data_IF_076618443943
#
_entry.id   IF_076618443943
#
_cell.length_a   1.000
_cell.length_b   1.000
_cell.length_c   1.000
_cell.angle_alpha   90.00
_cell.angle_beta   90.00
_cell.angle_gamma   90.00
#
_symmetry.space_group_name_H-M   'P 1'
#
loop_
_entity.id
_entity.type
_entity.pdbx_description
1 polymer ?
#
# COMPACT_ATOMS: atom_id res chain seq x y z
N UNK A 1 -15.28 28.85 -11.50
CA UNK A 1 -13.94 28.62 -10.79
C UNK A 1 -12.78 29.16 -12.27
N UNK A 2 -11.83 29.56 -11.48
CA UNK A 2 -10.46 29.76 -11.72
C UNK A 2 -9.60 29.55 -10.85
N UNK A 3 -8.21 28.60 -11.67
CA UNK A 3 -6.98 28.21 -11.15
C UNK A 3 -6.07 29.24 -11.66
N UNK A 4 -4.87 29.38 -10.50
CA UNK A 4 -4.44 30.73 -10.37
C UNK A 4 -3.17 30.32 -9.83
N UNK A 5 -1.67 29.97 -10.24
CA UNK A 5 -0.73 29.37 -10.21
C UNK A 5 0.02 30.62 -9.51
N UNK A 6 0.85 29.93 -9.03
CA UNK A 6 1.99 30.75 -7.53
C UNK A 6 3.22 30.11 -8.36
N UNK A 7 3.97 30.65 -8.65
CA UNK A 7 5.16 30.81 -9.24
C UNK A 7 6.27 31.02 -8.05
N UNK A 8 7.09 30.21 -6.95
CA UNK A 8 8.21 30.64 -6.23
C UNK A 8 9.92 30.06 -7.06
N UNK A 9 10.41 31.01 -6.65
CA UNK A 9 11.87 30.57 -6.43
C UNK A 9 12.13 28.90 -5.85
N UNK A 10 12.94 28.31 -6.22
CA UNK A 10 13.48 26.60 -6.07
C UNK A 10 13.73 26.93 -4.67
N UNK A 11 12.69 26.20 -3.62
CA UNK A 11 12.53 26.02 -2.66
C UNK A 11 13.71 24.64 -2.24
N UNK A 12 14.05 24.72 -0.93
CA UNK A 12 15.28 24.07 -1.08
C UNK A 12 14.77 23.67 0.77
N UNK A 13 15.86 22.74 1.27
CA UNK A 13 15.81 22.23 3.02
C UNK A 13 15.85 23.26 3.85
N UNK A 14 14.67 23.15 4.16
CA UNK A 14 14.80 24.74 5.57
C UNK A 14 14.12 25.76 5.39
N UNK A 15 13.75 26.11 3.72
CA UNK A 15 13.01 27.22 3.34
C UNK A 15 11.82 27.28 4.38
N UNK A 16 11.30 28.37 4.77
CA UNK A 16 10.11 29.17 4.90
C UNK A 16 9.19 28.66 3.34
N UNK A 17 8.91 27.76 3.51
CA UNK A 17 7.28 27.49 2.39
C UNK A 17 6.48 28.95 2.59
N UNK A 18 5.87 28.85 3.65
CA UNK A 18 5.00 29.82 3.79
C UNK A 18 5.67 31.64 2.99
N UNK A 19 6.26 31.91 3.84
CA UNK A 19 7.34 32.72 3.06
C UNK A 19 6.87 32.92 1.56
N UNK A 20 7.94 32.15 1.10
CA UNK A 20 8.01 31.73 -0.17
C UNK A 20 6.72 32.07 -1.20
N UNK A 21 5.53 31.11 -0.73
CA UNK A 21 4.27 31.24 -1.27
C UNK A 21 3.95 32.97 -1.48
N UNK A 22 3.73 33.65 -0.31
CA UNK A 22 2.95 34.60 0.04
C UNK A 22 4.41 35.62 -1.30
N UNK A 23 4.81 35.27 -1.22
CA UNK A 23 6.02 36.04 -2.12
C UNK A 23 5.36 36.17 -3.20
N UNK A 24 5.66 35.20 -3.78
CA UNK A 24 5.17 34.63 -5.26
C UNK A 24 3.76 34.84 -5.23
N UNK A 25 3.07 34.85 -4.56
CA UNK A 25 1.51 35.62 -4.72
C UNK A 25 1.55 36.88 -4.67
N UNK A 26 2.59 37.93 -4.44
CA UNK A 26 2.55 39.17 -4.11
C UNK A 26 3.00 39.72 -5.59
N UNK A 27 4.12 38.78 -6.25
CA UNK A 27 4.73 39.21 -7.42
C UNK A 27 3.94 38.61 -8.76
N UNK A 28 3.01 37.66 -8.55
CA UNK A 28 1.55 37.80 -9.60
C UNK A 28 0.36 38.53 -9.34
N UNK A 29 0.51 39.61 -8.00
CA UNK A 29 -0.97 40.32 -8.18
C UNK A 29 -1.65 39.42 -7.19
N UNK A 30 -1.35 38.49 -6.70
CA UNK A 30 -2.27 37.25 -6.35
C UNK A 30 -2.27 37.90 -4.69
N UNK A 31 -4.06 37.67 -4.25
CA UNK A 31 -4.30 37.73 -2.95
C UNK A 31 -5.23 37.07 -2.72
N UNK A 32 -5.38 36.25 -1.60
CA UNK A 32 -6.27 34.84 -1.06
C UNK A 32 -8.06 35.55 -0.76
N UNK A 33 -8.67 35.47 -1.14
CA UNK A 33 -10.15 35.27 -0.35
C UNK A 33 -11.17 34.49 -0.12
N UNK A 34 -12.11 34.61 0.77
CA UNK A 34 -12.65 33.71 1.85
C UNK A 34 -13.25 33.11 0.35
N UNK A 35 -13.56 31.58 0.72
CA UNK A 35 -13.59 30.44 0.09
C UNK A 35 -12.58 29.86 -1.29
N UNK A 36 -11.75 30.68 -1.01
CA UNK A 36 -10.33 29.88 -1.99
C UNK A 36 -10.08 28.88 -1.32
N UNK A 37 -9.13 27.96 -2.49
CA UNK A 37 -8.63 26.53 -2.32
C UNK A 37 -7.24 27.08 -2.83
N UNK A 38 -6.14 26.82 -1.73
CA UNK A 38 -4.92 26.57 -1.96
C UNK A 38 -4.55 25.50 -2.31
N UNK A 39 -4.13 24.86 -3.35
CA UNK A 39 -3.42 23.50 -3.41
C UNK A 39 -1.98 24.02 -3.46
N UNK A 40 -0.85 22.53 -2.84
CA UNK A 40 0.36 22.84 -2.68
C UNK A 40 1.15 21.68 -3.08
N UNK A 41 2.04 21.68 -3.98
CA UNK A 41 2.68 19.90 -4.49
C UNK A 41 2.99 19.81 -3.48
N UNK A 42 2.99 18.20 -2.46
CA UNK A 42 3.42 17.45 -2.10
C UNK A 42 5.40 18.06 -1.74
N UNK A 43 5.96 17.38 -2.95
CA UNK A 43 7.42 17.81 -3.36
C UNK A 43 7.95 18.52 -2.73
N UNK A 44 7.37 19.58 -2.64
CA UNK A 44 7.44 20.88 -1.98
C UNK A 44 7.27 21.48 -0.78
N UNK A 45 6.12 20.60 -0.20
CA UNK A 45 6.31 20.55 0.83
C UNK A 45 7.28 19.56 1.97
N UNK A 46 7.66 18.48 1.52
CA UNK A 46 8.38 17.50 1.52
C UNK A 46 9.61 18.39 1.63
N UNK A 47 10.11 18.87 0.48
CA UNK A 47 11.40 19.39 0.58
C UNK A 47 11.29 20.66 1.61
N UNK A 48 10.66 21.31 1.89
CA UNK A 48 10.91 22.22 3.11
C UNK A 48 10.51 21.74 4.49
N UNK A 49 10.17 20.57 4.51
CA UNK A 49 10.26 19.83 5.86
C UNK A 49 11.12 18.87 5.55
N UNK A 50 12.78 18.31 4.83
CA UNK A 50 13.73 18.21 5.22
C UNK A 50 13.39 16.19 4.94
N UNK A 51 12.47 16.42 3.95
CA UNK A 51 12.02 14.85 3.70
C UNK A 51 12.94 14.80 2.14
N UNK A 52 14.30 15.05 1.93
CA UNK A 52 15.37 15.20 1.04
C UNK A 52 16.46 14.33 1.07
N UNK A 53 16.62 13.22 0.46
CA UNK A 53 17.65 12.17 1.40
C UNK A 53 18.87 11.49 -0.05
N UNK A 54 19.92 12.05 0.76
CA UNK A 54 20.91 11.33 -0.18
C UNK A 54 21.07 9.92 -0.19
N UNK A 55 20.81 9.61 -1.61
CA UNK A 55 21.14 7.65 -1.79
C UNK A 55 22.31 7.11 -1.36
N UNK A 56 23.13 7.79 -1.68
CA UNK A 56 24.70 7.64 -0.59
C UNK A 56 24.70 7.13 0.39
N UNK A 57 24.11 7.45 1.40
CA UNK A 57 23.95 7.71 3.02
C UNK A 57 22.94 6.22 3.34
N UNK A 58 22.24 5.54 2.12
CA UNK A 58 21.30 4.68 2.48
C UNK A 58 21.73 3.09 2.85
N UNK A 59 22.20 2.57 3.50
CA UNK A 59 22.56 0.92 3.69
C UNK A 59 21.72 0.15 3.02
N UNK A 60 21.52 -0.26 2.05
CA UNK A 60 19.90 -1.22 1.90
C UNK A 60 20.44 -3.02 2.45
N UNK A 61 19.17 -3.05 2.72
CA UNK A 61 19.12 -4.69 3.52
C UNK A 61 19.33 -5.94 2.61
N UNK A 62 19.07 -6.98 3.18
CA UNK A 62 19.24 -8.31 1.83
C UNK A 62 17.85 -8.43 1.01
N UNK A 63 16.56 -7.63 1.61
CA UNK A 63 15.19 -8.18 0.95
C UNK A 63 15.48 -6.81 -0.14
N UNK A 64 15.58 -5.37 0.75
CA UNK A 64 15.99 -4.21 0.01
C UNK A 64 17.00 -4.54 -1.71
N UNK A 65 17.93 -5.57 -1.57
CA UNK A 65 19.14 -6.38 -2.72
C UNK A 65 18.00 -7.01 -3.57
N UNK A 66 17.02 -8.16 -3.18
CA UNK A 66 16.85 -8.96 -3.47
C UNK A 66 15.54 -8.26 -4.40
N UNK A 67 14.54 -7.40 -4.20
CA UNK A 67 13.57 -7.05 -4.16
C UNK A 67 13.98 -5.86 -5.52
N UNK A 68 15.16 -5.15 -5.40
CA UNK A 68 15.60 -4.51 -6.59
C UNK A 68 16.09 -5.06 -8.11
N UNK A 69 16.88 -6.12 -7.35
CA UNK A 69 17.26 -6.81 -8.79
C UNK A 69 16.10 -7.53 -9.04
N UNK A 70 15.18 -8.07 -8.52
CA UNK A 70 14.13 -8.41 -9.20
C UNK A 70 13.11 -7.35 -10.54
N UNK A 71 13.13 -6.09 -9.38
CA UNK A 71 12.08 -5.11 -10.36
C UNK A 71 13.40 -3.91 -11.12
N UNK A 72 14.43 -4.51 -11.46
CA UNK A 72 15.35 -3.05 -11.72
C UNK A 72 15.40 -2.33 -11.38
N UNK A 73 15.79 -1.86 -9.85
CA UNK A 73 15.87 -0.23 -9.09
C UNK A 73 17.22 -0.54 -7.98
N UNK A 74 17.68 0.83 -7.69
CA UNK A 74 18.41 1.15 -7.22
C UNK A 74 18.25 0.02 -6.20
N UNK A 75 18.81 -0.65 -5.13
CA UNK A 75 18.63 -1.36 -3.77
C UNK A 75 18.76 -0.15 -2.61
N UNK A 76 19.72 0.99 -3.05
CA UNK A 76 19.11 2.32 -2.06
C UNK A 76 17.73 2.69 -1.99
N UNK A 77 17.63 2.77 -3.09
CA UNK A 77 15.95 3.20 -3.28
C UNK A 77 14.81 2.41 -2.66
N UNK A 78 14.78 1.40 -3.00
CA UNK A 78 14.00 0.04 -2.72
C UNK A 78 14.47 -0.26 -1.16
N UNK A 79 15.63 0.26 -0.50
CA UNK A 79 15.27 0.35 1.02
C UNK A 79 14.61 1.37 1.30
N UNK A 80 14.43 2.57 0.88
CA UNK A 80 13.29 3.82 1.14
C UNK A 80 12.08 3.13 1.03
N UNK A 81 11.67 2.57 -0.30
CA UNK A 81 9.88 2.57 -0.41
C UNK A 81 10.06 1.08 0.68
N UNK A 82 10.51 0.55 1.18
CA UNK A 82 10.84 -0.55 2.24
C UNK A 82 9.97 0.21 3.46
N UNK A 83 10.89 1.12 3.60
CA UNK A 83 10.75 1.92 4.93
C UNK A 83 9.22 2.83 5.33
N UNK A 84 9.25 3.33 3.74
CA UNK A 84 7.79 3.84 3.36
C UNK A 84 6.61 3.59 2.67
N UNK A 85 6.69 2.00 3.19
CA UNK A 85 5.25 1.25 2.88
C UNK A 85 5.05 0.02 3.75
N UNK A 86 3.57 0.54 4.16
CA UNK A 86 3.39 -0.91 4.68
C UNK A 86 3.82 -2.12 3.71
N UNK A 87 3.47 -2.02 2.67
CA UNK A 87 3.59 -3.50 1.83
C UNK A 87 3.52 -3.20 0.52
N UNK A 88 4.68 -4.15 -0.02
CA UNK A 88 4.74 -4.17 -1.21
C UNK A 88 3.56 -5.15 -1.75
N UNK A 89 3.23 -4.91 -3.08
CA UNK A 89 2.03 -5.08 -3.64
C UNK A 89 2.24 -6.41 -5.14
N UNK A 90 3.53 -5.54 -5.37
CA UNK A 90 4.23 -6.50 -6.94
C UNK A 90 4.69 -5.32 -7.30
N UNK A 91 4.84 -5.33 -8.93
CA UNK A 91 5.79 -4.59 -9.70
C UNK A 91 5.58 -4.71 -11.22
N UNK A 92 6.48 -3.60 -11.69
CA UNK A 92 7.15 -3.91 -13.11
C UNK A 92 8.19 -3.26 -12.67
N UNK A 93 9.49 -4.06 -14.05
CA UNK A 93 11.03 -3.18 -14.31
C UNK A 93 11.16 -1.41 -13.99
N UNK A 94 11.21 -1.09 -12.90
CA UNK A 94 11.63 0.64 -12.63
C UNK A 94 10.55 0.87 -11.83
N UNK A 95 9.06 0.63 -11.90
CA UNK A 95 8.24 0.56 -10.24
C UNK A 95 7.65 -0.73 -9.47
N UNK A 96 7.48 -0.22 -8.46
CA UNK A 96 6.80 -0.98 -7.51
C UNK A 96 5.75 -0.51 -7.13
N UNK A 97 4.85 -1.54 -6.73
CA UNK A 97 3.57 -0.69 -6.23
C UNK A 97 3.23 -1.16 -4.82
N UNK A 98 3.06 -0.18 -4.08
CA UNK A 98 2.96 -0.18 -2.68
C UNK A 98 1.56 0.34 -1.98
N UNK A 99 0.96 -0.93 -1.12
CA UNK A 99 0.70 0.45 0.09
C UNK A 99 0.95 1.30 0.93
N UNK A 100 0.45 2.36 1.31
CA UNK A 100 0.90 2.82 2.49
C UNK A 100 -0.16 3.86 3.07
N UNK A 101 -0.47 3.56 4.10
CA UNK A 101 -1.74 4.31 5.00
C UNK A 101 -2.86 4.17 4.41
N UNK A 102 -3.40 2.73 3.95
CA UNK A 102 -4.54 2.46 2.76
C UNK A 102 -4.29 3.31 1.42
N UNK A 103 -3.83 4.01 1.08
CA UNK A 103 -3.05 4.74 -0.37
C UNK A 103 -2.42 3.46 -1.55
N UNK A 104 -2.97 3.15 -2.51
CA UNK A 104 -1.49 2.65 -3.74
C UNK A 104 -0.96 4.24 -4.43
N UNK A 105 0.09 3.03 -4.02
CA UNK A 105 1.48 4.28 -4.64
C UNK A 105 2.63 3.64 -5.42
N UNK A 106 3.15 4.12 -6.30
CA UNK A 106 3.96 3.78 -7.43
C UNK A 106 5.22 4.24 -6.30
N UNK A 107 6.37 3.42 -6.35
CA UNK A 107 7.60 3.66 -5.52
C UNK A 107 7.24 3.49 -3.78
N UNK A 108 6.25 3.97 -3.05
CA UNK A 108 6.10 4.63 -2.01
C UNK A 108 5.77 6.26 -2.59
N UNK A 109 5.62 6.56 -3.25
CA UNK A 109 5.43 7.76 -3.47
C UNK A 109 7.08 9.12 -3.90
N UNK A 110 7.84 7.74 -3.58
CA UNK A 110 9.56 8.65 -3.58
C UNK A 110 9.58 9.30 -5.04
N UNK A 111 10.25 10.44 -5.14
CA UNK A 111 9.87 10.99 -6.09
C UNK A 111 11.89 11.33 -6.33
N UNK A 112 12.00 10.97 -7.93
CA UNK A 112 13.29 11.43 -8.55
C UNK A 112 13.60 12.14 -9.15
N UNK A 113 12.66 12.76 -9.51
CA UNK A 113 12.08 14.44 -11.12
C UNK A 113 12.72 15.04 -10.86
N UNK A 114 12.10 15.68 -9.50
CA UNK A 114 12.47 16.76 -9.11
C UNK A 114 13.31 16.77 -7.71
N UNK A 115 13.82 16.28 -7.79
CA UNK A 115 15.46 16.19 -6.41
C UNK A 115 16.65 16.55 -7.21
N UNK A 116 17.34 16.71 -6.25
CA UNK A 116 19.19 16.93 -6.98
C UNK A 116 19.29 15.55 -7.16
N UNK A 117 20.55 15.65 -8.23
CA UNK A 117 21.36 14.59 -8.50
C UNK A 117 21.90 13.63 -7.29
N UNK A 118 21.61 12.74 -7.17
CA UNK A 118 21.77 11.54 -6.23
C UNK A 118 20.92 11.53 -4.77
N UNK A 119 20.05 12.67 -4.95
CA UNK A 119 18.99 12.43 -3.78
C UNK A 119 17.83 11.95 -4.34
N UNK A 120 16.87 11.58 -3.54
CA UNK A 120 15.01 11.51 -3.74
C UNK A 120 14.40 12.34 -2.46
N UNK A 121 13.13 12.97 -3.06
CA UNK A 121 12.16 13.31 -2.18
C UNK A 121 11.19 12.21 -1.85
N UNK A 122 11.30 11.78 -0.25
CA UNK A 122 10.02 11.35 0.44
C UNK A 122 8.92 12.03 0.46
N UNK A 123 7.66 11.81 0.55
CA UNK A 123 6.48 11.91 1.43
C UNK A 123 6.75 12.88 2.20
N UNK A 124 6.09 14.50 2.61
CA UNK A 124 5.79 14.93 3.55
C UNK A 124 5.29 14.04 4.77
N UNK A 125 5.86 13.34 6.22
CA UNK A 125 5.73 12.78 7.23
C UNK A 125 4.43 12.61 7.71
N UNK A 126 3.66 13.79 7.70
CA UNK A 126 2.31 13.81 7.79
C UNK A 126 1.60 14.94 7.11
N UNK A 127 1.28 15.08 5.87
CA UNK A 127 0.41 15.73 4.59
C UNK A 127 -1.13 16.30 5.29
N UNK A 128 -1.43 15.76 6.20
CA UNK A 128 -2.85 16.42 6.73
C UNK A 128 -2.50 17.26 8.24
N UNK A 129 -0.95 16.96 8.82
CA UNK A 129 -0.89 18.23 9.71
C UNK A 129 -0.28 19.56 8.93
N UNK A 130 0.82 19.19 7.83
CA UNK A 130 1.23 20.20 6.66
C UNK A 130 0.33 21.35 6.39
N UNK A 131 -1.17 20.33 5.77
CA UNK A 131 -2.68 20.73 5.51
C UNK A 131 -2.59 22.44 6.47
N UNK A 132 -2.89 21.36 7.38
CA UNK A 132 -3.77 22.45 8.81
C UNK A 132 -2.57 23.35 8.86
N UNK A 133 -1.25 23.30 9.06
CA UNK A 133 0.24 24.48 9.27
C UNK A 133 -0.59 25.70 8.30
N UNK A 134 -0.26 25.19 7.12
CA UNK A 134 0.00 26.15 5.98
C UNK A 134 -1.23 26.79 5.82
N UNK A 135 -2.58 26.17 5.92
CA UNK A 135 -3.82 26.80 6.43
C UNK A 135 -3.78 27.64 7.44
N UNK A 136 -3.30 27.67 8.68
CA UNK A 136 -3.50 28.52 10.01
C UNK A 136 -1.92 29.81 9.61
N UNK A 137 -1.36 29.55 9.03
CA UNK A 137 -0.14 30.73 8.27
C UNK A 137 -0.70 31.65 7.09
N UNK A 138 -1.32 31.04 6.58
CA UNK A 138 -1.74 31.60 5.12
C UNK A 138 -3.27 32.14 5.38
N UNK A 139 -4.19 31.55 6.04
CA UNK A 139 -5.07 32.07 5.83
C UNK A 139 -5.71 33.49 6.72
N UNK A 140 -4.89 33.83 7.48
CA UNK A 140 -5.26 35.34 8.38
C UNK A 140 -6.62 35.39 8.99
N UNK A 141 -7.27 36.23 8.64
CA UNK A 141 -8.60 36.47 9.01
C UNK A 141 -9.91 35.43 7.98
N UNK A 142 -9.34 34.91 6.50
CA UNK A 142 -10.36 34.20 5.82
C UNK A 142 -10.71 33.24 5.97
N UNK A 143 -11.32 32.77 5.56
CA UNK A 143 -12.01 31.20 5.32
C UNK A 143 -11.23 30.57 4.16
N UNK A 144 -10.48 29.87 4.28
CA UNK A 144 -9.56 29.39 2.83
C UNK A 144 -9.57 27.70 3.11
N UNK A 145 -9.66 27.15 2.02
CA UNK A 145 -9.41 25.56 2.23
C UNK A 145 -7.63 25.17 1.71
N UNK A 146 -7.15 24.30 1.94
CA UNK A 146 -5.48 24.08 1.82
C UNK A 146 -5.81 22.86 1.49
N UNK A 147 -5.21 22.33 0.39
CA UNK A 147 -5.48 20.62 -0.02
C UNK A 147 -3.13 20.25 -0.50
N UNK A 148 -2.65 19.23 0.31
CA UNK A 148 -1.39 18.92 -0.41
C UNK A 148 -1.57 17.89 -1.30
N UNK A 149 -1.25 18.01 -2.76
CA UNK A 149 -1.41 17.32 -3.51
C UNK A 149 -0.41 16.79 -4.35
N UNK A 150 -0.63 15.55 -5.06
CA UNK A 150 0.47 14.74 -5.78
C UNK A 150 -0.07 14.38 -7.10
N UNK A 151 0.68 13.69 -7.94
CA UNK A 151 0.31 13.61 -9.11
C UNK A 151 0.11 11.52 -8.97
N UNK A 152 -0.64 11.33 -9.69
CA UNK A 152 -0.70 9.43 -9.64
C UNK A 152 -1.15 9.02 -11.12
N UNK A 153 -0.71 8.00 -11.60
CA UNK A 153 -0.96 7.09 -12.85
C UNK A 153 -2.49 6.66 -12.23
N UNK A 154 -2.85 6.39 -13.47
CA UNK A 154 -4.77 5.62 -13.04
C UNK A 154 -4.83 4.19 -13.88
N UNK A 155 -4.72 3.14 -13.10
CA UNK A 155 -5.21 1.56 -13.74
C UNK A 155 -5.20 1.91 -15.37
N UNK A 156 -4.32 1.60 -16.59
CA UNK A 156 -5.17 1.70 -18.14
C UNK A 156 -5.47 2.53 -18.85
N UNK A 157 -4.92 3.82 -18.04
CA UNK A 157 -4.59 5.42 -18.69
C UNK A 157 -3.45 5.48 -19.18
N UNK A 158 -3.28 6.54 -19.66
CA UNK A 158 -1.97 7.03 -20.15
C UNK A 158 -1.97 8.25 -19.37
N UNK A 159 -1.02 8.96 -18.77
CA UNK A 159 -1.05 9.95 -17.95
C UNK A 159 -1.04 9.88 -16.83
N UNK A 160 -0.46 11.11 -16.08
CA UNK A 160 -0.77 11.38 -14.35
C UNK A 160 -2.08 11.97 -14.49
N UNK A 161 -2.60 11.60 -12.86
CA UNK A 161 -3.62 12.82 -12.35
C UNK A 161 -3.36 13.30 -10.98
N UNK A 162 -4.06 14.34 -10.65
CA UNK A 162 -3.80 14.97 -9.50
C UNK A 162 -4.51 14.12 -8.25
N UNK A 163 -4.03 14.09 -6.99
CA UNK A 163 -4.79 13.43 -5.54
C UNK A 163 -4.28 14.38 -4.44
N UNK A 164 -5.31 14.06 -3.64
CA UNK A 164 -4.74 14.42 -2.05
C UNK A 164 -4.07 13.41 -1.18
N UNK A 165 -3.40 13.84 -0.46
CA UNK A 165 -2.44 13.32 0.72
C UNK A 165 -3.01 13.68 1.90
N UNK A 166 -3.40 15.12 1.72
CA UNK A 166 -3.79 15.94 3.33
C UNK A 166 -4.45 16.84 3.11
N UNK A 167 -5.55 17.16 3.49
CA UNK A 167 -6.41 18.46 3.04
C UNK A 167 -7.20 19.30 4.94
N UNK A 168 -7.05 20.63 5.06
CA UNK A 168 -7.84 21.32 5.51
C UNK A 168 -8.47 22.58 5.24
N UNK A 169 -9.88 22.53 5.83
CA UNK A 169 -10.98 23.80 5.64
C UNK A 169 -11.73 22.64 4.65
N UNK A 170 -11.57 21.92 4.14
CA UNK A 170 -12.62 21.45 3.03
C UNK A 170 -13.35 19.84 3.54
N UNK A 171 -14.30 19.55 3.29
CA UNK A 171 -14.31 17.99 3.10
C UNK A 171 -13.63 17.50 1.99
N UNK A 172 -12.76 16.20 1.97
CA UNK A 172 -11.84 15.32 0.82
C UNK A 172 -13.01 14.82 0.27
N UNK A 173 -14.14 14.48 0.58
CA UNK A 173 -14.81 13.14 -0.18
C UNK A 173 -16.95 13.74 0.38
N UNK A 174 -17.34 14.34 -0.66
CA UNK A 174 -18.74 14.61 -0.10
C UNK A 174 -19.78 13.11 -0.51
N UNK A 175 -20.63 13.03 0.46
CA UNK A 175 -21.08 11.91 0.46
C UNK A 175 -22.77 12.31 -0.21
N UNK A 176 -22.67 11.85 -1.47
CA UNK A 176 -23.87 12.08 -2.43
C UNK A 176 -24.72 11.18 -2.31
N UNK A 177 -24.92 10.02 -1.35
CA UNK A 177 -25.87 8.84 -1.40
C UNK A 177 -27.33 9.65 -0.42
N UNK A 178 -28.21 8.90 -0.96
CA UNK A 178 -29.45 9.70 -0.71
C UNK A 178 -30.15 11.01 -1.42
N UNK A 179 -28.79 11.45 -2.17
CA UNK A 179 -29.10 12.52 -2.88
C UNK A 179 -30.40 12.03 -4.19
N UNK A 180 -30.91 12.62 -4.79
CA UNK A 180 -32.10 12.02 -5.65
C UNK A 180 -30.75 12.71 -7.60
N UNK A 181 -31.29 11.79 -8.09
CA UNK A 181 -31.00 11.83 -9.68
C UNK A 181 -31.79 13.17 -10.21
N UNK A 182 -31.70 13.45 -11.34
CA UNK A 182 -32.71 14.18 -12.28
C UNK A 182 -34.05 13.28 -12.91
N UNK A 183 -34.31 12.04 -11.92
CA UNK A 183 -35.50 11.07 -12.25
C UNK A 183 -35.86 10.91 -11.05
N UNK A 184 -35.52 11.47 -9.91
CA UNK A 184 -36.07 11.15 -8.73
C UNK A 184 -35.53 9.75 -7.95
N UNK A 185 -34.47 9.07 -8.65
CA UNK A 185 -34.06 7.96 -7.90
C UNK A 185 -32.72 8.33 -7.45
N UNK A 186 -32.51 7.26 -6.08
CA UNK A 186 -32.12 8.06 -4.98
C UNK A 186 -30.10 7.09 -6.02
N UNK A 187 -29.58 8.42 -5.21
CA UNK A 187 -28.03 7.92 -5.58
C UNK A 187 -27.91 6.50 -4.02
N UNK A 188 -27.40 5.49 -4.65
CA UNK A 188 -26.54 4.44 -3.65
C UNK A 188 -25.36 4.04 -3.33
N UNK A 189 -24.19 4.71 -3.94
CA UNK A 189 -22.81 4.40 -4.23
C UNK A 189 -22.30 6.10 -4.11
N UNK A 190 -22.58 6.79 -4.64
CA UNK A 190 -21.91 8.21 -5.12
C UNK A 190 -21.42 8.65 -4.21
N UNK A 191 -20.16 8.94 -3.77
CA UNK A 191 -19.59 9.94 -3.26
C UNK A 191 -18.35 10.55 -4.33
N UNK A 192 -18.10 12.03 -4.01
CA UNK A 192 -17.33 12.66 -4.73
C UNK A 192 -15.95 13.16 -4.17
N UNK A 193 -15.13 12.79 -5.00
CA UNK A 193 -13.79 12.74 -4.33
C UNK A 193 -13.42 14.59 -4.62
N UNK A 194 -13.73 15.15 -3.77
CA UNK A 194 -13.69 16.54 -4.43
C UNK A 194 -12.31 17.14 -4.20
N UNK A 195 -11.80 16.59 -3.24
CA UNK A 195 -10.09 17.14 -3.07
C UNK A 195 -8.96 16.63 -4.54
N UNK A 196 -9.54 15.57 -4.62
CA UNK A 196 -9.03 15.12 -5.76
C UNK A 196 -8.95 15.60 -6.84
N UNK A 197 -10.30 15.65 -7.48
CA UNK A 197 -10.75 16.33 -8.26
C UNK A 197 -10.14 18.05 -8.32
N UNK A 198 -10.09 18.54 -7.34
CA UNK A 198 -9.47 20.23 -7.25
C UNK A 198 -7.74 19.60 -7.71
N UNK A 199 -7.44 19.00 -6.98
CA UNK A 199 -5.43 18.56 -6.96
C UNK A 199 -5.37 18.26 -8.80
N UNK A 200 -6.68 17.62 -9.17
CA UNK A 200 -6.63 17.32 -10.88
C UNK A 200 -6.44 18.56 -11.76
N UNK A 201 -7.61 19.51 -11.51
CA UNK A 201 -7.25 20.96 -11.50
C UNK A 201 -6.17 21.59 -11.81
N UNK A 202 -5.52 21.58 -10.54
CA UNK A 202 -4.34 22.45 -10.09
C UNK A 202 -3.32 22.00 -10.84
N UNK A 203 -3.12 20.44 -10.93
CA UNK A 203 -2.19 19.39 -11.61
C UNK A 203 -1.73 20.10 -13.54
N UNK A 204 -3.35 20.82 -13.83
CA UNK A 204 -3.01 21.25 -15.65
C UNK A 204 -2.30 22.48 -15.44
N UNK A 205 -2.14 23.61 -14.09
CA UNK A 205 -1.25 24.63 -13.97
C UNK A 205 -0.35 24.64 -13.29
N UNK A 206 -0.05 23.55 -12.81
CA UNK A 206 1.01 23.06 -11.75
C UNK A 206 2.11 22.53 -13.02
N UNK A 207 1.88 21.86 -13.84
CA UNK A 207 3.02 20.93 -14.47
C UNK A 207 3.14 19.83 -13.79
N UNK A 208 3.96 19.24 -14.82
CA UNK A 208 4.76 17.85 -14.13
C UNK A 208 6.27 18.03 -14.40
N UNK A 209 6.97 19.27 -14.90
CA UNK A 209 8.50 19.61 -14.96
C UNK A 209 8.79 20.46 -14.52
N UNK A 210 9.75 21.67 -14.88
CA UNK A 210 10.12 22.65 -14.41
C UNK A 210 9.64 23.66 -14.75
N UNK A 211 7.94 24.09 -14.64
CA UNK A 211 7.38 25.16 -14.96
C UNK A 211 7.29 26.01 -13.30
N UNK A 212 7.90 25.70 -12.45
CA UNK A 212 8.15 26.44 -11.29
C UNK A 212 7.28 26.90 -10.34
N UNK A 213 6.08 26.34 -10.31
CA UNK A 213 4.50 26.45 -9.68
C UNK A 213 4.07 25.63 -8.82
N UNK A 214 4.83 25.71 -7.75
CA UNK A 214 4.28 24.60 -6.86
C UNK A 214 2.94 24.28 -5.68
N UNK A 215 2.69 25.90 -6.39
CA UNK A 215 0.96 25.85 -5.41
C UNK A 215 0.02 26.85 -6.50
N UNK A 216 -1.26 26.61 -6.18
CA UNK A 216 -2.23 27.15 -7.25
C UNK A 216 -3.27 27.56 -6.40
N UNK A 217 -4.14 28.74 -6.56
CA UNK A 217 -5.31 28.99 -5.65
C UNK A 217 -6.26 28.79 -6.88
N UNK A 218 -7.39 28.15 -6.22
CA UNK A 218 -8.68 27.85 -6.96
C UNK A 218 -9.57 28.08 -6.31
N UNK A 219 -9.85 29.26 -7.21
CA UNK A 219 -11.08 30.34 -7.13
C UNK A 219 -12.42 30.40 -7.05
N UNK A 220 -13.59 30.47 -6.73
CA UNK A 220 -15.03 30.08 -6.69
C UNK A 220 -15.41 28.72 -7.60
N UNK A 221 -14.77 27.93 -6.50
CA UNK A 221 -14.91 26.23 -6.58
C UNK A 221 -16.51 26.31 -5.21
N UNK A 222 -16.96 25.64 -6.38
CA UNK A 222 -18.75 25.15 -5.85
C UNK A 222 -18.18 24.27 -4.57
N UNK A 223 -17.19 24.18 -3.58
CA UNK A 223 -16.82 23.52 -2.49
C UNK A 223 -17.40 24.76 -1.26
N UNK A 224 -17.89 23.97 -0.28
CA UNK A 224 -18.01 24.77 0.58
C UNK A 224 -17.04 24.33 1.75
N UNK A 225 -16.22 25.79 2.52
CA UNK A 225 -14.92 26.05 3.49
C UNK A 225 -16.11 25.37 4.90
N UNK A 226 -15.38 24.71 5.72
CA UNK A 226 -16.06 24.70 6.53
C UNK A 226 -14.57 23.71 7.49
N UNK A 227 -14.58 23.81 8.74
CA UNK A 227 -13.78 23.45 9.84
C UNK A 227 -14.21 22.06 9.86
N UNK A 228 -12.89 21.32 9.30
CA UNK A 228 -12.97 19.48 8.83
C UNK A 228 -11.53 19.40 9.96
N UNK A 229 -11.55 18.30 10.53
CA UNK A 229 -10.39 17.66 11.20
C UNK A 229 -10.06 16.36 10.58
N UNK A 230 -10.73 15.81 9.58
CA UNK A 230 -10.88 14.53 9.19
C UNK A 230 -9.63 14.32 8.16
N UNK A 231 -8.73 13.34 8.08
CA UNK A 231 -7.76 12.91 7.36
C UNK A 231 -8.95 11.88 6.09
N UNK A 232 -7.98 12.01 4.70
CA UNK A 232 -8.56 11.80 3.56
C UNK A 232 -9.03 10.05 3.85
N UNK A 233 -10.17 10.05 3.72
CA UNK A 233 -11.34 8.99 3.92
C UNK A 233 -10.42 7.40 2.97
N UNK A 234 -10.27 6.21 3.81
CA UNK A 234 -9.43 5.31 2.59
C UNK A 234 -10.64 3.82 2.63
N UNK A 235 -10.65 3.41 1.60
CA UNK A 235 -11.32 2.40 1.12
C UNK A 235 -10.84 1.12 1.41
N UNK A 236 -11.24 -0.02 2.68
CA UNK A 236 -10.49 -1.48 2.48
C UNK A 236 -9.79 -2.16 0.92
N UNK A 237 -8.77 -2.56 1.21
CA UNK A 237 -8.54 -3.60 0.13
C UNK A 237 -9.30 -4.49 -0.36
N UNK A 238 -9.99 -4.94 0.80
CA UNK A 238 -11.30 -5.99 0.06
C UNK A 238 -12.72 -5.21 -0.27
N UNK A 239 -12.71 -4.18 -0.21
CA UNK A 239 -13.88 -3.20 -0.59
C UNK A 239 -13.46 -2.60 -2.26
N UNK A 240 -11.90 -2.49 -2.06
CA UNK A 240 -11.62 -1.37 -3.40
C UNK A 240 -11.73 -1.94 -4.35
N UNK A 241 -12.80 -1.58 -5.74
CA UNK A 241 -12.96 -2.50 -6.65
C UNK A 241 -11.73 -2.86 -7.56
N UNK A 242 -10.98 -2.08 -7.69
CA UNK A 242 -9.40 -2.99 -8.22
C UNK A 242 -8.85 -4.17 -7.33
N UNK A 243 -8.35 -4.01 -6.02
CA UNK A 243 -7.83 -4.36 -5.18
C UNK A 243 -8.77 -5.82 -5.11
N UNK A 244 -10.15 -5.61 -4.68
CA UNK A 244 -10.68 -6.93 -4.66
C UNK A 244 -10.72 -7.79 -5.94
N UNK A 245 -10.51 -6.78 -6.94
CA UNK A 245 -10.89 -7.69 -8.48
C UNK A 245 -9.83 -8.44 -8.86
N UNK A 246 -8.58 -7.75 -8.68
CA UNK A 246 -7.12 -7.90 -9.06
C UNK A 246 -6.33 -8.62 -8.23
N UNK A 247 -6.44 -8.70 -6.63
CA UNK A 247 -5.97 -9.36 -5.69
C UNK A 247 -6.06 -10.48 -5.92
N UNK A 248 -5.68 -11.47 -6.73
CA UNK A 248 -5.93 -12.96 -6.54
C UNK A 248 -4.31 -13.08 -6.45
N UNK A 249 -3.25 -13.99 -4.98
CA UNK A 249 -1.75 -14.53 -5.10
C UNK A 249 -1.27 -14.43 -4.41
N UNK A 250 0.07 -15.13 -4.72
CA UNK A 250 0.90 -14.73 -3.69
C UNK A 250 1.25 -13.66 -3.75
N UNK A 251 2.19 -12.59 -2.58
CA UNK A 251 2.59 -11.43 -2.71
C UNK A 251 3.69 -11.49 -1.34
N UNK A 252 4.85 -10.92 -1.81
CA UNK A 252 6.18 -10.93 -1.02
C UNK A 252 5.84 -10.54 0.13
N UNK A 253 6.51 -11.78 1.06
CA UNK A 253 6.61 -11.57 2.56
C UNK A 253 7.36 -10.64 3.05
N UNK A 254 6.67 -10.07 3.71
CA UNK A 254 7.69 -8.19 4.46
C UNK A 254 7.50 -8.86 6.12
N UNK A 255 7.23 -9.67 6.70
CA UNK A 255 7.71 -9.84 8.08
C UNK A 255 6.23 -10.31 8.89
N UNK A 256 6.25 -10.69 10.38
CA UNK A 256 5.54 -10.94 10.98
C UNK A 256 4.93 -11.97 11.85
N UNK A 257 5.96 -13.53 10.97
CA UNK A 257 5.81 -14.97 10.92
C UNK A 257 7.17 -15.83 11.00
N UNK A 258 8.00 -14.50 11.61
CA UNK A 258 9.43 -15.06 11.24
C UNK A 258 9.74 -16.12 12.07
N UNK A 259 9.06 -16.34 13.34
CA UNK A 259 9.01 -17.72 14.33
C UNK A 259 8.31 -18.84 13.95
N UNK A 260 7.38 -18.54 13.19
CA UNK A 260 6.84 -19.49 12.40
C UNK A 260 7.38 -20.16 11.27
N UNK A 261 8.55 -19.92 10.27
CA UNK A 261 9.12 -19.91 9.18
C UNK A 261 10.36 -21.20 9.83
N UNK A 262 10.82 -20.50 10.80
CA UNK A 262 11.85 -20.64 11.66
C UNK A 262 11.45 -22.13 12.56
N UNK A 263 10.59 -22.29 13.06
CA UNK A 263 9.59 -23.36 13.21
C UNK A 263 9.45 -24.59 12.23
N UNK A 264 9.03 -23.91 11.00
CA UNK A 264 8.83 -24.76 10.00
C UNK A 264 10.23 -25.06 9.46
N UNK A 265 11.08 -24.69 9.36
CA UNK A 265 12.50 -25.31 8.49
C UNK A 265 12.89 -26.10 10.03
N UNK A 266 13.11 -26.09 11.09
CA UNK A 266 13.36 -27.19 12.09
C UNK A 266 12.72 -28.35 11.93
N UNK A 267 11.26 -28.58 11.70
CA UNK A 267 10.60 -29.19 11.07
C UNK A 267 10.61 -30.25 9.99
N UNK A 268 11.58 -29.60 8.67
CA UNK A 268 11.97 -29.94 7.87
C UNK A 268 12.77 -31.04 7.69
N UNK A 269 14.05 -30.91 8.82
CA UNK A 269 14.70 -32.16 9.37
C UNK A 269 14.47 -33.72 10.21
N UNK A 270 13.22 -33.27 10.50
CA UNK A 270 12.23 -34.68 10.77
C UNK A 270 12.00 -35.33 9.80
N UNK A 271 11.42 -34.79 8.71
CA UNK A 271 11.12 -34.89 7.23
C UNK A 271 11.65 -36.61 7.50
N UNK A 272 10.08 -37.63 7.10
CA UNK A 272 10.82 -38.63 6.43
C UNK A 272 10.77 -38.98 4.75
N UNK A 273 11.77 -38.81 4.35
CA UNK A 273 11.53 -39.20 2.62
C UNK A 273 12.56 -39.75 2.08
N UNK A 274 12.55 -41.14 2.43
CA UNK A 274 13.76 -41.78 1.89
C UNK A 274 13.28 -42.22 0.22
N UNK A 275 12.25 -42.09 -0.22
CA UNK A 275 11.87 -41.88 -1.71
C UNK A 275 11.91 -40.81 -2.38
N UNK A 276 11.83 -39.81 -2.09
CA UNK A 276 12.12 -38.66 -3.19
C UNK A 276 13.06 -37.88 -2.61
N UNK A 277 13.75 -38.41 -1.63
CA UNK A 277 14.94 -37.02 -0.98
C UNK A 277 14.41 -36.02 -0.80
N UNK A 278 13.36 -35.46 -0.94
CA UNK A 278 12.44 -34.33 -0.85
C UNK A 278 12.11 -33.85 0.23
N UNK A 279 12.79 -32.88 1.00
CA UNK A 279 11.81 -32.95 2.25
C UNK A 279 11.29 -31.37 2.63
N UNK A 280 10.51 -31.61 3.42
CA UNK A 280 9.40 -30.12 3.52
C UNK A 280 8.90 -29.83 4.99
N UNK A 281 9.13 -28.92 5.44
CA UNK A 281 8.84 -28.86 7.07
C UNK A 281 7.77 -27.72 6.95
N UNK A 282 6.89 -28.20 7.76
CA UNK A 282 5.60 -27.03 8.09
C UNK A 282 5.21 -26.80 9.35
N UNK A 283 5.07 -25.41 9.90
CA UNK A 283 4.65 -24.79 10.90
C UNK A 283 3.45 -24.24 11.02
N UNK A 284 1.94 -24.78 12.09
CA UNK A 284 0.67 -23.93 11.73
C UNK A 284 0.50 -23.39 13.12
N UNK A 285 0.51 -22.04 12.86
CA UNK A 285 -0.12 -20.99 14.50
C UNK A 285 -1.80 -21.25 14.24
N UNK A 286 -2.09 -21.05 15.65
CA UNK A 286 -3.20 -21.64 16.38
C UNK A 286 -3.99 -20.01 16.36
N UNK A 287 -5.17 -20.01 16.59
CA UNK A 287 -5.39 -18.35 16.82
C UNK A 287 -5.19 -18.37 18.30
N UNK A 288 -4.82 -19.58 19.24
CA UNK A 288 -5.12 -19.68 20.58
C UNK A 288 -3.42 -19.42 21.10
N UNK A 289 -2.62 -19.28 19.91
CA UNK A 289 -0.96 -18.76 20.14
C UNK A 289 -0.23 -19.96 19.97
N UNK A 290 -0.80 -21.29 19.76
CA UNK A 290 0.13 -22.35 19.93
C UNK A 290 0.35 -23.01 18.69
N UNK A 291 1.33 -23.49 18.23
CA UNK A 291 2.11 -23.64 17.29
C UNK A 291 2.44 -24.97 16.98
N UNK A 292 2.13 -25.19 15.72
CA UNK A 292 2.29 -27.14 15.69
C UNK A 292 3.18 -27.40 14.46
N UNK A 293 4.31 -28.20 14.68
CA UNK A 293 5.16 -28.23 13.07
C UNK A 293 5.13 -29.75 12.72
N UNK A 294 5.72 -30.19 11.59
CA UNK A 294 5.62 -31.40 10.91
C UNK A 294 6.60 -31.55 10.08
N UNK A 295 7.18 -32.54 9.39
CA UNK A 295 7.91 -32.63 8.49
C UNK A 295 6.90 -33.80 7.54
N UNK A 296 7.40 -33.77 5.97
CA UNK A 296 6.13 -35.10 5.07
C UNK A 296 6.65 -36.36 5.52
N UNK A 297 6.31 -36.86 5.76
CA UNK A 297 5.95 -38.37 5.54
C UNK A 297 5.78 -39.33 4.50
N UNK A 298 6.80 -39.97 3.91
CA UNK A 298 6.75 -40.77 2.86
C UNK A 298 6.35 -42.47 3.22
N UNK A 299 5.61 -43.34 2.26
CA UNK A 299 5.43 -44.29 2.88
C UNK A 299 5.94 -45.00 1.26
N UNK A 300 6.16 -46.58 1.45
CA UNK A 300 6.49 -47.24 0.29
C UNK A 300 5.04 -47.36 -0.91
N UNK A 301 3.82 -47.18 -0.32
CA UNK A 301 2.52 -46.99 -0.83
C UNK A 301 2.47 -45.27 -0.88
N UNK A 302 2.60 -44.69 -2.19
CA UNK A 302 2.64 -43.36 -2.42
C UNK A 302 1.26 -42.68 -2.17
N UNK A 303 0.27 -43.64 -2.19
CA UNK A 303 -1.06 -42.68 -1.63
C UNK A 303 -1.52 -42.80 0.22
N UNK A 304 -0.47 -43.17 0.44
CA UNK A 304 -0.60 -43.15 1.75
C UNK A 304 0.57 -41.96 2.61
N UNK A 305 1.03 -40.60 1.62
CA UNK A 305 2.39 -39.95 2.15
C UNK A 305 1.20 -38.78 2.29
N UNK A 306 1.52 -38.21 3.62
CA UNK A 306 1.24 -37.23 4.14
C UNK A 306 2.26 -36.15 4.05
N UNK A 307 2.28 -34.67 3.61
CA UNK A 307 2.60 -33.48 3.57
C UNK A 307 2.80 -33.25 4.53
N UNK A 308 3.55 -32.01 5.07
CA UNK A 308 4.24 -31.38 6.23
C UNK A 308 3.09 -30.33 6.52
N UNK A 309 2.26 -29.53 5.69
CA UNK A 309 0.93 -28.70 6.52
C UNK A 309 0.11 -29.69 7.11
N UNK A 310 -0.54 -31.35 6.17
CA UNK A 310 -1.51 -31.83 6.40
C UNK A 310 -1.21 -32.66 7.91
N UNK A 311 0.48 -32.96 7.94
CA UNK A 311 0.87 -33.47 8.95
C UNK A 311 0.66 -32.45 10.55
N UNK A 312 1.17 -31.55 10.39
CA UNK A 312 0.68 -30.34 11.01
C UNK A 312 -0.92 -29.96 11.28
N UNK A 313 -1.86 -29.82 10.69
CA UNK A 313 -3.15 -29.90 10.27
C UNK A 313 -3.44 -30.87 11.40
N UNK A 314 -3.08 -32.27 11.51
CA UNK A 314 -3.05 -33.53 12.10
C UNK A 314 -3.10 -33.66 13.33
N UNK A 315 -2.42 -33.05 13.74
CA UNK A 315 -1.46 -32.64 15.05
C UNK A 315 -2.14 -31.82 15.62
N UNK A 316 -2.39 -30.76 15.10
CA UNK A 316 -3.21 -29.46 15.67
C UNK A 316 -4.80 -30.18 16.01
N UNK A 317 -5.71 -30.86 15.24
CA UNK A 317 -6.85 -31.25 15.38
C UNK A 317 -6.56 -32.27 16.53
N UNK A 318 -5.46 -33.09 16.48
CA UNK A 318 -5.45 -34.27 17.69
C UNK A 318 -5.49 -33.63 19.00
N UNK A 319 -5.45 -32.41 19.30
CA UNK A 319 -4.85 -31.74 20.17
C UNK A 319 -6.12 -30.54 20.54
N UNK A 320 -7.15 -30.65 20.44
CA UNK A 320 -8.12 -29.99 19.84
C UNK A 320 -7.84 -28.69 19.53
N UNK A 321 -6.92 -28.44 18.62
CA UNK A 321 -7.22 -27.29 17.84
C UNK A 321 -8.51 -26.89 16.32
N UNK A 322 -8.74 -26.04 16.27
CA UNK A 322 -10.04 -26.17 15.19
C UNK A 322 -9.89 -24.66 14.16
N UNK A 323 -9.42 -23.59 15.02
CA UNK A 323 -8.91 -22.25 14.29
C UNK A 323 -7.76 -22.05 14.38
N UNK A 324 -7.46 -21.33 12.92
CA UNK A 324 -6.21 -21.54 12.26
C UNK A 324 -5.63 -19.87 12.22
N UNK A 325 -4.36 -19.51 12.45
CA UNK A 325 -4.38 -18.42 11.80
C UNK A 325 -3.31 -18.19 10.72
N UNK A 326 -1.98 -18.90 10.76
CA UNK A 326 -1.08 -19.02 9.46
C UNK A 326 -0.23 -20.11 9.50
N UNK A 327 0.08 -20.91 8.38
CA UNK A 327 0.49 -21.76 7.83
C UNK A 327 2.37 -21.05 7.74
N UNK A 328 3.23 -21.65 7.96
CA UNK A 328 4.27 -21.50 7.17
C UNK A 328 5.13 -23.16 6.73
N UNK A 329 5.43 -22.78 5.44
CA UNK A 329 5.98 -24.01 4.43
C UNK A 329 7.45 -23.34 3.88
N UNK A 330 8.51 -24.84 4.25
CA UNK A 330 9.57 -24.18 3.61
C UNK A 330 10.03 -25.83 2.79
N UNK A 331 10.92 -25.53 1.93
CA UNK A 331 11.72 -26.76 1.29
C UNK A 331 12.66 -25.91 0.40
N UNK A 332 13.15 -27.61 -0.45
CA UNK A 332 14.70 -26.93 -0.89
C UNK A 332 14.36 -26.45 -2.43
N UNK A 333 13.68 -25.34 -3.01
CA UNK A 333 12.94 -25.12 -4.43
C UNK A 333 14.03 -24.05 -4.77
N UNK A 334 14.30 -23.54 -6.07
CA UNK A 334 14.81 -22.88 -6.63
C UNK A 334 13.61 -21.20 -6.29
N UNK A 335 12.14 -21.21 -6.30
CA UNK A 335 11.25 -20.42 -5.90
C UNK A 335 10.83 -20.32 -4.35
N UNK A 336 10.35 -19.80 -3.89
CA UNK A 336 9.02 -20.07 -2.57
C UNK A 336 8.48 -21.70 -3.02
N UNK A 337 8.07 -22.30 -2.11
CA UNK A 337 7.49 -23.17 -1.69
C UNK A 337 6.10 -23.53 -2.03
N UNK A 338 5.32 -23.81 -3.24
CA UNK A 338 3.89 -23.82 -2.93
C UNK A 338 3.10 -25.03 -2.27
N UNK A 339 2.33 -25.24 -1.34
CA UNK A 339 1.50 -26.20 -0.71
C UNK A 339 0.49 -26.59 -2.09
N UNK A 340 0.74 -27.82 -1.84
CA UNK A 340 0.09 -28.97 -2.89
C UNK A 340 -1.99 -28.67 -2.65
N UNK A 341 -2.52 -29.22 -3.75
CA UNK A 341 -3.83 -28.84 -4.40
C UNK A 341 -4.56 -29.86 -3.04
N UNK A 342 -3.82 -30.77 -2.60
CA UNK A 342 -4.82 -31.16 -1.03
C UNK A 342 -4.34 -30.88 -0.01
N UNK A 343 -3.38 -29.69 0.57
CA UNK A 343 -2.84 -29.30 1.85
C UNK A 343 -3.78 -28.26 1.60
N UNK A 344 -3.72 -27.49 0.34
CA UNK A 344 -4.52 -26.10 0.07
C UNK A 344 -6.18 -26.56 0.18
N UNK A 345 -6.65 -27.92 -0.22
CA UNK A 345 -8.05 -28.29 0.23
C UNK A 345 -8.46 -28.38 1.85
N UNK A 346 -7.37 -29.58 2.20
CA UNK A 346 -6.81 -29.30 3.71
C UNK A 346 -7.25 -27.57 4.87
N UNK A 347 -6.53 -26.84 4.47
CA UNK A 347 -6.23 -25.98 5.10
C UNK A 347 -8.13 -25.20 4.96
N UNK A 348 -7.94 -25.28 3.97
CA UNK A 348 -9.35 -24.27 3.43
C UNK A 348 -10.42 -24.61 4.46
N UNK A 349 -10.87 -25.95 4.44
CA UNK A 349 -11.89 -26.78 5.28
C UNK A 349 -11.84 -25.93 6.75
N UNK A 350 -10.47 -24.97 7.30
CA UNK A 350 -10.57 -24.67 8.35
C UNK A 350 -10.64 -23.12 8.72
N UNK A 351 -10.77 -22.74 7.52
CA UNK A 351 -11.27 -20.73 7.38
C UNK A 351 -10.42 -20.63 5.91
N UNK A 352 -11.19 -19.34 5.43
CA UNK A 352 -10.65 -19.15 4.03
C UNK A 352 -9.39 -17.72 4.56
N UNK A 353 -9.68 -17.31 5.56
CA UNK A 353 -8.00 -16.26 5.97
C UNK A 353 -7.30 -16.93 6.20
N UNK A 354 -6.59 -18.18 6.23
CA UNK A 354 -5.48 -18.23 6.68
C UNK A 354 -4.09 -18.04 6.34
N UNK A 355 -3.81 -17.37 7.11
CA UNK A 355 -2.16 -16.75 5.53
C UNK A 355 -1.13 -18.56 5.97
N UNK A 356 -0.67 -18.35 4.18
CA UNK A 356 0.27 -19.47 3.96
C UNK A 356 1.64 -18.33 3.54
N UNK A 357 2.69 -18.49 4.00
CA UNK A 357 4.01 -18.07 4.53
C UNK A 357 4.88 -19.49 3.52
N UNK A 358 5.32 -19.15 2.55
CA UNK A 358 5.92 -19.89 1.33
C UNK A 358 7.42 -19.56 1.21
N UNK A 359 8.16 -20.48 1.42
CA UNK A 359 9.60 -19.95 2.14
C UNK A 359 10.75 -21.33 1.38
N UNK A 360 11.52 -20.80 0.59
CA UNK A 360 12.60 -21.35 0.41
C UNK A 360 14.12 -21.14 1.15
N UNK A 361 15.00 -22.46 0.48
CA UNK A 361 16.15 -22.42 1.58
C UNK A 361 16.92 -20.87 0.95
N UNK A 362 16.57 -19.98 -0.20
CA UNK A 362 17.25 -19.19 -0.03
C UNK A 362 17.30 -18.16 0.77
N UNK A 363 16.03 -18.12 1.19
CA UNK A 363 15.51 -16.77 1.76
C UNK A 363 14.56 -16.41 0.80
N UNK A 364 13.95 -16.60 -0.21
CA UNK A 364 12.75 -16.00 -0.44
C UNK A 364 11.67 -16.49 0.32
N UNK A 365 10.81 -15.44 0.57
CA UNK A 365 9.56 -15.74 1.05
C UNK A 365 8.54 -15.00 0.42
N UNK A 366 7.12 -15.72 0.30
CA UNK A 366 5.98 -15.01 0.20
C UNK A 366 4.50 -15.62 0.52
N UNK A 367 3.89 -14.45 1.19
CA UNK A 367 2.57 -14.89 1.67
C UNK A 367 1.49 -14.43 0.58
N UNK A 368 0.48 -15.71 0.84
CA UNK A 368 -1.22 -15.76 0.48
C UNK A 368 -2.53 -16.02 1.51
N UNK A 369 -3.39 -15.56 1.17
CA UNK A 369 -4.43 -16.60 1.93
C UNK A 369 -4.67 -17.94 0.86
N UNK A 370 -5.24 -18.62 2.05
CA UNK A 370 -6.21 -19.46 1.11
C UNK A 370 -6.86 -19.74 0.19
N UNK A 371 -8.14 -18.70 0.52
CA UNK A 371 -9.01 -18.15 -0.63
C UNK A 371 -7.83 -17.66 -1.68
N UNK A 372 -6.69 -16.98 -2.02
CA UNK A 372 -5.79 -16.86 -3.23
C UNK A 372 -5.43 -18.35 -3.77
N UNK A 373 -4.90 -18.87 -2.66
CA UNK A 373 -4.40 -20.14 -3.28
C UNK A 373 -5.17 -20.92 -3.71
N UNK A 374 -6.51 -21.03 -3.68
CA UNK A 374 -7.66 -22.51 -3.75
C UNK A 374 -8.76 -21.50 -4.07
N UNK A 375 -9.07 -20.67 -4.98
CA UNK A 375 -10.32 -19.48 -5.49
C UNK A 375 -11.20 -20.51 -6.08
N UNK A 376 -12.45 -20.36 -5.67
CA UNK A 376 -13.90 -21.14 -5.67
C UNK A 376 -13.65 -22.72 -5.33
N UNK A 377 -12.88 -23.12 -4.21
CA UNK A 377 -12.68 -23.98 -3.56
C UNK A 377 -14.21 -24.82 -3.45
N UNK A 378 -13.94 -26.24 -3.34
CA UNK A 378 -15.03 -26.86 -2.93
C UNK A 378 -15.22 -27.02 -1.55
N UNK A 379 -16.11 -26.80 -0.83
CA UNK A 379 -16.70 -26.86 0.23
C UNK A 379 -17.40 -27.31 0.89
N UNK A 380 -18.51 -27.44 2.42
CA UNK A 380 -19.48 -28.43 2.43
C UNK A 380 -21.09 -27.23 2.00
N UNK A 381 -20.51 -26.24 1.79
CA UNK A 381 -21.41 -25.35 0.80
C UNK A 381 -21.95 -26.27 -0.21
N UNK A 382 -20.85 -26.78 -1.65
CA UNK A 382 -21.12 -27.35 -2.26
C UNK A 382 -22.09 -28.93 -2.38
N UNK A 383 -22.08 -29.27 -0.59
CA UNK A 383 -22.56 -30.17 -0.55
C UNK A 383 -23.98 -30.11 0.08
N UNK A 384 -24.20 -28.91 0.12
CA UNK A 384 -25.71 -28.61 0.75
C UNK A 384 -25.62 -28.44 2.55
N UNK A 385 -24.24 -28.42 3.25
CA UNK A 385 -24.11 -28.16 4.47
C UNK A 385 -23.82 -26.85 4.75
N UNK A 386 -24.47 -26.38 5.80
CA UNK A 386 -24.05 -25.14 6.31
C UNK A 386 -22.90 -24.53 7.38
N UNK A 387 -22.23 -24.15 6.39
CA UNK A 387 -20.66 -24.21 7.24
C UNK A 387 -21.20 -22.71 7.76
#
# INVERSE_FOLDING_TARGET
>A
MQVLGIKTDLIKVGDDLVGALKKGMAAAGLSLQDGDILVVSESTVATSEGRVFKLEDVSPGDLACSLAARYHKDPREMELILRESDEILGGIPGVVLTLNKGFLYPNAGIDNSNAPPGYVVLFPADAQKSAMEIRKAMAGDKKIGVIIGDSRTHPLRLGCVGVALGCAGLEAVEDARGQKDLFGRELKITRKAVADNLVSAAQIVMGEGDEGIPAVIIRDAPVQIREVSSEIPTIPPQECMYLGALRSGPRPYTGGYDDLIEQAKEAMNDAYAPYSGFKVGAALLCKSGRIYSAGNIENASSGADICAERAAVAKAIASGEREFEAVAVVGNTPDPISPCGICRQSLMEFGKEIQVVMVNLKGDAVIASIEDLLPRAFTGRCMGLKI
#
